data_IF_166582581537
#
_entry.id   IF_166582581537
#
_cell.length_a   1.000
_cell.length_b   1.000
_cell.length_c   1.000
_cell.angle_alpha   90.00
_cell.angle_beta   90.00
_cell.angle_gamma   90.00
#
_symmetry.space_group_name_H-M   'P 1'
#
loop_
_entity.id
_entity.type
_entity.pdbx_description
1 polymer ?
#
# COMPACT_ATOMS: atom_id res chain seq x y z
N UNK A 1 -42.96 -7.02 -39.56
CA UNK A 1 -42.12 -7.78 -38.81
C UNK A 1 -41.11 -6.79 -37.54
N UNK A 2 -41.82 -6.93 -36.52
CA UNK A 2 -40.61 -6.19 -35.12
C UNK A 2 -40.31 -7.50 -34.50
N UNK A 3 -39.02 -7.55 -34.88
CA UNK A 3 -38.50 -8.06 -33.84
C UNK A 3 -37.89 -7.26 -32.45
N UNK A 4 -38.00 -7.86 -31.61
CA UNK A 4 -37.74 -7.86 -30.62
C UNK A 4 -36.96 -8.20 -29.87
N UNK A 5 -35.46 -7.70 -30.48
CA UNK A 5 -34.04 -8.40 -29.29
C UNK A 5 -33.79 -8.18 -28.17
N UNK A 6 -34.74 -8.96 -27.20
CA UNK A 6 -33.88 -9.26 -25.61
C UNK A 6 -32.57 -9.75 -25.65
N UNK A 7 -31.81 -8.97 -24.88
CA UNK A 7 -30.70 -8.90 -24.22
C UNK A 7 -30.42 -10.00 -22.85
N UNK A 8 -29.81 -10.83 -23.08
CA UNK A 8 -29.41 -11.87 -21.96
C UNK A 8 -28.92 -11.09 -20.68
N UNK A 9 -29.88 -10.75 -19.89
CA UNK A 9 -28.99 -10.34 -17.99
C UNK A 9 -27.96 -11.16 -17.97
N UNK A 10 -27.04 -10.83 -17.81
CA UNK A 10 -25.25 -11.36 -17.46
C UNK A 10 -25.54 -11.52 -15.94
N UNK A 11 -25.50 -13.50 -15.87
CA UNK A 11 -25.48 -13.77 -14.61
C UNK A 11 -24.49 -14.02 -13.54
N UNK A 12 -23.39 -13.18 -13.95
CA UNK A 12 -21.99 -12.80 -13.51
C UNK A 12 -22.08 -11.79 -12.06
N UNK A 13 -22.80 -10.86 -11.37
CA UNK A 13 -23.07 -10.78 -10.26
C UNK A 13 -23.11 -11.35 -9.35
N UNK A 14 -21.96 -10.84 -8.30
CA UNK A 14 -21.53 -11.69 -6.48
C UNK A 14 -23.01 -11.58 -6.30
N UNK A 15 -23.66 -12.69 -5.87
CA UNK A 15 -25.00 -12.85 -5.10
C UNK A 15 -24.54 -12.24 -3.25
N UNK A 16 -24.92 -11.50 -2.87
CA UNK A 16 -24.70 -10.47 -1.66
C UNK A 16 -25.22 -11.83 -0.73
N UNK A 17 -24.71 -11.73 0.40
CA UNK A 17 -25.31 -12.91 1.50
C UNK A 17 -26.54 -12.14 1.51
N UNK A 18 -27.32 -13.05 1.53
CA UNK A 18 -28.73 -13.03 1.94
C UNK A 18 -29.15 -12.48 3.31
N UNK A 19 -28.77 -11.98 4.19
CA UNK A 19 -28.99 -11.71 5.66
C UNK A 19 -28.21 -10.41 6.04
N UNK A 20 -27.10 -9.95 5.58
CA UNK A 20 -26.95 -8.62 5.94
C UNK A 20 -27.76 -7.29 5.68
N UNK A 21 -28.93 -6.99 6.71
CA UNK A 21 -29.65 -5.98 6.52
C UNK A 21 -28.55 -4.52 6.62
N UNK A 22 -28.10 -3.98 5.22
CA UNK A 22 -27.30 -2.52 5.60
C UNK A 22 -28.57 -2.03 6.30
N UNK A 23 -27.49 -1.11 7.60
CA UNK A 23 -28.55 0.22 8.17
C UNK A 23 -28.48 1.36 7.43
N UNK A 24 -28.16 1.23 6.45
CA UNK A 24 -28.70 2.35 5.53
C UNK A 24 -28.94 2.03 3.84
N UNK A 25 -29.69 2.57 2.97
CA UNK A 25 -29.56 2.97 1.70
C UNK A 25 -28.45 3.75 1.56
N UNK A 26 -28.28 3.34 -0.13
CA UNK A 26 -26.99 4.12 -0.70
C UNK A 26 -27.64 5.00 -1.27
N UNK A 27 -29.25 5.11 -1.95
CA UNK A 27 -29.87 6.38 -1.87
C UNK A 27 -29.69 7.41 -0.84
N UNK A 28 -29.99 6.79 0.36
CA UNK A 28 -30.00 7.71 1.34
C UNK A 28 -28.55 8.33 1.36
N UNK A 29 -27.73 7.96 1.33
CA UNK A 29 -25.84 8.08 1.51
C UNK A 29 -25.48 9.23 0.60
N UNK A 30 -26.12 8.52 -0.88
CA UNK A 30 -25.88 9.66 -2.03
C UNK A 30 -26.61 11.11 -1.90
N UNK A 31 -27.93 11.06 -1.58
CA UNK A 31 -28.70 12.47 -0.61
C UNK A 31 -27.57 13.34 -0.38
N UNK A 32 -27.12 13.05 0.66
CA UNK A 32 -26.04 13.62 1.86
C UNK A 32 -25.11 14.08 1.30
N UNK A 33 -24.17 13.62 0.16
CA UNK A 33 -22.97 13.48 -0.47
C UNK A 33 -23.23 15.31 -1.00
N UNK A 34 -23.68 15.73 -1.18
CA UNK A 34 -23.33 17.42 -1.54
C UNK A 34 -23.21 17.99 -0.32
N UNK A 35 -23.80 17.81 0.57
CA UNK A 35 -23.78 18.54 2.20
C UNK A 35 -22.42 18.47 3.02
N UNK A 36 -21.90 17.33 2.41
CA UNK A 36 -20.28 16.78 3.07
C UNK A 36 -19.33 17.99 2.51
N UNK A 37 -18.38 19.22 3.88
CA UNK A 37 -17.82 19.99 2.90
C UNK A 37 -16.67 19.18 3.41
N UNK A 38 -15.55 18.82 2.27
CA UNK A 38 -14.29 18.34 2.47
C UNK A 38 -13.36 19.71 2.31
N UNK A 39 -11.92 19.20 3.39
CA UNK A 39 -11.01 20.37 2.87
C UNK A 39 -10.35 19.93 1.23
N UNK A 40 -9.82 21.02 1.47
CA UNK A 40 -9.34 20.85 -0.45
C UNK A 40 -7.81 20.49 0.61
N UNK A 41 -7.16 19.19 -0.14
CA UNK A 41 -5.73 18.62 -0.01
C UNK A 41 -5.46 18.76 -1.49
N UNK A 42 -4.11 18.97 -1.63
CA UNK A 42 -2.96 18.43 -2.90
C UNK A 42 -3.17 17.12 -3.03
N UNK A 43 -3.38 16.81 -4.46
CA UNK A 43 -3.57 15.49 -4.62
C UNK A 43 -2.86 15.15 -6.19
N UNK A 44 -2.35 13.76 -6.24
CA UNK A 44 -1.19 13.38 -7.10
C UNK A 44 -2.20 14.19 -8.38
N UNK A 45 -1.63 13.78 -9.80
CA UNK A 45 -2.25 13.31 -10.88
C UNK A 45 -3.45 12.07 -11.30
N UNK A 46 -3.45 10.98 -10.22
CA UNK A 46 -4.26 9.95 -9.88
C UNK A 46 -5.75 9.94 -8.98
N UNK A 47 -5.42 11.32 -8.33
CA UNK A 47 -6.46 11.68 -7.70
C UNK A 47 -6.27 11.52 -6.37
N UNK A 48 -5.34 10.19 -5.87
CA UNK A 48 -4.85 10.03 -4.60
C UNK A 48 -4.42 11.57 -3.34
N UNK A 49 -5.25 11.26 -2.22
CA UNK A 49 -4.74 12.65 -1.40
C UNK A 49 -2.95 12.41 -1.32
N UNK A 50 -2.18 13.63 -1.53
CA UNK A 50 -0.67 13.53 -0.89
C UNK A 50 -0.75 13.57 0.60
N UNK A 51 -0.14 12.49 0.95
CA UNK A 51 0.37 12.34 2.21
C UNK A 51 1.86 12.89 2.81
N UNK A 52 1.59 13.47 4.24
CA UNK A 52 2.79 14.12 3.97
C UNK A 52 3.76 13.36 5.03
N UNK A 53 5.00 13.46 4.91
CA UNK A 53 6.26 12.52 5.20
C UNK A 53 6.29 12.21 6.61
N UNK A 54 6.03 10.81 7.04
CA UNK A 54 6.10 10.77 8.27
C UNK A 54 7.27 11.26 8.99
N UNK A 55 7.18 11.43 10.15
CA UNK A 55 8.19 12.00 10.83
C UNK A 55 9.61 11.00 11.33
N UNK A 56 10.83 11.40 10.81
CA UNK A 56 11.72 11.27 10.51
C UNK A 56 12.72 10.43 11.74
N UNK A 57 11.78 10.37 12.99
CA UNK A 57 12.08 9.47 13.89
C UNK A 57 11.44 8.57 14.00
N UNK A 58 9.82 8.04 13.48
CA UNK A 58 9.78 6.51 13.19
C UNK A 58 10.65 5.72 13.08
N UNK A 59 10.35 4.67 13.27
CA UNK A 59 11.45 3.72 13.33
C UNK A 59 11.36 2.58 11.93
N UNK A 60 9.93 2.93 11.43
CA UNK A 60 9.67 2.78 9.82
C UNK A 60 10.54 3.20 9.21
N UNK A 61 10.27 4.58 9.09
CA UNK A 61 11.21 5.59 8.38
C UNK A 61 12.74 5.69 8.51
N UNK A 62 12.97 4.80 9.44
CA UNK A 62 14.40 5.18 9.54
C UNK A 62 14.75 3.27 8.39
N UNK A 63 14.00 2.33 8.79
CA UNK A 63 13.78 1.33 7.93
C UNK A 63 13.75 0.98 7.01
N UNK A 64 12.93 2.17 6.07
CA UNK A 64 12.82 2.55 5.12
C UNK A 64 14.07 3.30 4.09
N UNK A 65 14.35 4.26 5.07
CA UNK A 65 15.43 4.53 4.80
C UNK A 65 16.88 4.11 4.33
N UNK A 66 17.11 3.07 5.61
CA UNK A 66 18.02 2.43 5.55
C UNK A 66 17.84 0.96 4.17
N UNK A 67 16.96 0.49 4.08
CA UNK A 67 16.95 -0.57 2.76
C UNK A 67 16.98 0.35 1.07
N UNK A 68 16.76 1.72 1.29
CA UNK A 68 16.47 2.81 -0.06
C UNK A 68 17.86 2.81 -0.11
N UNK A 69 18.77 2.97 0.93
CA UNK A 69 20.22 3.32 0.47
C UNK A 69 20.83 1.86 0.31
N UNK A 70 20.84 0.88 0.76
CA UNK A 70 21.00 -0.38 0.43
C UNK A 70 20.88 -1.17 -0.81
N UNK A 71 19.45 -0.88 -1.52
CA UNK A 71 19.56 -1.21 -2.84
C UNK A 71 19.97 0.15 -3.63
N UNK A 72 20.00 1.23 -3.36
CA UNK A 72 20.79 2.33 -4.55
C UNK A 72 22.15 1.81 -4.47
N UNK A 73 22.69 1.56 -3.53
CA UNK A 73 24.15 1.11 -3.50
C UNK A 73 24.75 -0.48 -4.59
N UNK A 74 23.24 -1.04 -4.33
CA UNK A 74 23.66 -2.22 -5.17
C UNK A 74 23.36 -2.61 -6.63
N UNK A 75 22.57 -1.51 -6.86
CA UNK A 75 21.97 -1.25 -8.78
C UNK A 75 23.03 -0.08 -8.98
N UNK A 76 23.65 0.41 -8.17
CA UNK A 76 25.02 1.50 -9.30
C UNK A 76 26.84 0.39 -9.24
N UNK A 77 26.30 -0.83 -8.59
CA UNK A 77 27.24 -1.79 -8.67
C UNK A 77 27.50 -2.75 -10.15
N UNK A 78 28.59 -3.69 -10.60
CA UNK A 78 28.13 -4.74 -11.46
C UNK A 78 28.12 -5.58 -10.98
N UNK A 79 27.12 -6.95 -11.27
CA UNK A 79 26.81 -8.12 -10.62
C UNK A 79 28.20 -8.62 -9.76
N UNK A 80 29.54 -8.50 -10.40
CA UNK A 80 30.82 -9.42 -9.69
C UNK A 80 30.91 -8.80 -8.09
N UNK A 81 30.56 -7.15 -8.31
CA UNK A 81 31.11 -6.48 -6.81
C UNK A 81 29.57 -6.72 -5.68
N UNK A 82 28.40 -6.51 -5.83
CA UNK A 82 27.49 -6.86 -4.47
C UNK A 82 28.34 -8.23 -4.28
N UNK A 83 28.35 -9.36 -4.29
CA UNK A 83 28.81 -9.94 -3.58
C UNK A 83 29.96 -9.80 -2.80
N UNK A 84 31.00 -8.90 -2.84
CA UNK A 84 31.54 -8.41 -2.11
C UNK A 84 31.27 -7.58 -0.95
N UNK A 85 30.59 -6.78 -1.29
CA UNK A 85 29.73 -5.75 -0.28
C UNK A 85 29.05 -6.36 1.03
N UNK A 86 28.17 -7.65 0.14
CA UNK A 86 27.26 -7.96 1.33
C UNK A 86 28.09 -9.04 2.18
N UNK A 87 29.41 -9.44 1.70
CA UNK A 87 29.81 -10.40 2.98
C UNK A 87 30.78 -9.33 3.96
N UNK A 88 31.11 -8.21 3.22
CA UNK A 88 32.04 -7.28 4.19
C UNK A 88 30.90 -6.53 5.33
N UNK A 89 29.82 -6.17 5.68
CA UNK A 89 28.77 -5.94 6.45
C UNK A 89 27.89 -7.00 7.28
N UNK A 90 28.04 -8.11 7.54
CA UNK A 90 28.03 -9.10 7.87
C UNK A 90 28.94 -9.34 9.46
N UNK A 91 29.21 -8.15 9.99
CA UNK A 91 29.71 -7.80 11.44
C UNK A 91 28.68 -8.02 12.23
N UNK A 92 27.95 -8.65 12.06
CA UNK A 92 27.10 -9.39 13.34
C UNK A 92 27.86 -9.92 14.19
N UNK A 93 28.63 -9.51 15.52
CA UNK A 93 29.84 -9.69 15.89
C UNK A 93 29.26 -10.88 16.76
N UNK A 94 30.20 -11.98 16.22
CA UNK A 94 30.11 -13.12 17.88
C UNK A 94 30.87 -12.47 18.84
N UNK A 95 29.55 -12.12 19.41
CA UNK A 95 29.93 -11.99 20.96
C UNK A 95 29.83 -13.32 21.70
N UNK A 96 30.89 -13.86 21.83
CA UNK A 96 31.46 -14.75 22.67
C UNK A 96 30.71 -14.47 23.91
N UNK A 97 29.59 -14.76 23.96
CA UNK A 97 28.99 -14.77 25.94
C UNK A 97 30.06 -15.76 26.27
N UNK A 98 30.88 -15.53 27.25
CA UNK A 98 31.69 -16.48 27.86
C UNK A 98 31.02 -16.33 29.46
N UNK A 99 29.81 -17.18 29.72
CA UNK A 99 29.33 -17.36 30.97
C UNK A 99 30.47 -17.53 31.79
N UNK A 100 30.32 -16.74 32.84
CA UNK A 100 31.51 -16.37 34.39
C UNK A 100 30.18 -17.31 35.44
N UNK A 101 30.77 -18.66 35.47
CA UNK A 101 30.27 -19.33 36.70
C UNK A 101 31.19 -18.68 37.35
#
# INVERSE_FOLDING_TARGET
LVITRSQPVNANTPKRPSGMKMPFDMADVLKDMGKVKLRRIERSPGGTPLRQAPPATDPNTVLMNVLKKRYAAMHDKTPEKIHRCLESDSSFGEENFSPQI
#
